data_IF_576054229439
#
_entry.id   IF_576054229439
#
_cell.length_a   1.000
_cell.length_b   1.000
_cell.length_c   1.000
_cell.angle_alpha   90.00
_cell.angle_beta   90.00
_cell.angle_gamma   90.00
#
_symmetry.space_group_name_H-M   'P 1'
#
loop_
_entity.id
_entity.type
_entity.pdbx_description
1 polymer ?
#
# COMPACT_ATOMS: atom_id res chain seq x y z
N UNK A 1 -21.98 7.48 11.70
CA UNK A 1 -20.53 7.31 12.44
C UNK A 1 -20.11 8.34 13.60
N UNK A 2 -19.08 8.65 14.32
CA UNK A 2 -18.59 9.41 15.34
C UNK A 2 -17.88 9.98 14.76
N UNK A 3 -16.81 9.64 13.64
CA UNK A 3 -16.32 10.45 13.02
C UNK A 3 -16.70 11.33 11.45
N UNK A 4 -16.50 12.72 11.20
CA UNK A 4 -16.81 13.28 10.35
C UNK A 4 -15.76 12.63 9.01
N UNK A 5 -15.90 11.94 8.03
CA UNK A 5 -14.98 11.72 6.82
C UNK A 5 -15.35 12.61 5.81
N UNK A 6 -16.26 12.81 5.75
CA UNK A 6 -16.92 14.16 4.78
C UNK A 6 -16.48 15.62 5.00
N UNK A 7 -15.74 15.83 5.98
CA UNK A 7 -15.15 17.06 6.30
C UNK A 7 -14.09 17.74 5.16
N UNK A 8 -14.28 18.58 4.18
CA UNK A 8 -13.38 19.11 3.75
C UNK A 8 -12.53 19.99 4.03
N UNK A 9 -11.05 19.24 4.28
CA UNK A 9 -10.14 19.83 5.16
C UNK A 9 -9.21 20.41 3.37
N UNK A 10 -8.91 21.96 3.97
CA UNK A 10 -7.91 22.54 2.87
C UNK A 10 -6.46 22.14 2.98
N UNK A 11 -5.89 21.52 2.37
CA UNK A 11 -4.69 21.04 2.17
C UNK A 11 -3.50 21.96 1.40
N UNK A 12 -4.07 22.95 0.25
CA UNK A 12 -3.57 23.29 -0.38
C UNK A 12 -2.43 24.72 0.71
N UNK A 13 -0.95 25.40 -0.14
CA UNK A 13 -0.32 25.52 1.02
C UNK A 13 -0.09 25.45 2.10
N UNK A 14 -0.33 24.13 2.25
CA UNK A 14 0.32 23.37 3.65
C UNK A 14 1.56 22.67 3.61
N UNK A 15 2.15 22.58 2.42
CA UNK A 15 3.23 21.89 1.47
C UNK A 15 3.03 20.52 1.81
N UNK A 16 1.88 20.17 1.34
CA UNK A 16 0.96 18.67 0.49
C UNK A 16 1.70 18.33 -0.27
N UNK A 17 2.48 17.19 -0.08
CA UNK A 17 2.99 16.33 -1.33
C UNK A 17 2.10 16.23 -2.13
N UNK A 18 0.84 15.67 -1.80
CA UNK A 18 -0.29 15.70 -2.63
C UNK A 18 -1.38 16.32 -3.38
N UNK A 19 -1.30 17.83 -2.66
CA UNK A 19 -1.90 19.13 -3.29
C UNK A 19 -1.24 19.66 -3.94
N UNK A 20 0.31 20.09 -3.29
CA UNK A 20 0.88 21.01 -3.85
C UNK A 20 2.22 20.71 -4.54
N UNK A 21 2.14 19.26 -4.93
CA UNK A 21 3.11 19.18 -5.45
C UNK A 21 2.42 19.79 -7.52
N UNK A 22 1.52 19.77 -7.78
CA UNK A 22 0.97 20.25 -9.09
C UNK A 22 0.44 21.51 -8.44
N UNK A 23 1.14 23.01 -8.97
CA UNK A 23 0.82 24.42 -8.76
C UNK A 23 -0.38 24.85 -9.34
N UNK A 24 -1.12 24.11 -9.98
CA UNK A 24 -2.22 24.09 -11.33
C UNK A 24 -3.58 24.15 -10.39
N UNK A 25 -4.20 25.36 -10.71
CA UNK A 25 -5.47 25.47 -9.92
C UNK A 25 -6.68 24.55 -10.29
N UNK A 26 -7.27 24.50 -9.70
CA UNK A 26 -8.39 23.36 -9.73
C UNK A 26 -8.48 21.83 -10.05
N UNK A 27 -7.58 21.56 -9.80
CA UNK A 27 -6.85 20.06 -9.89
C UNK A 27 -7.31 19.05 -8.74
N UNK A 28 -7.74 18.22 -9.16
CA UNK A 28 -8.35 17.09 -8.31
C UNK A 28 -7.11 16.31 -7.58
N UNK A 29 -6.42 15.98 -6.78
CA UNK A 29 -5.22 14.96 -6.77
C UNK A 29 -5.82 13.89 -5.88
N UNK A 30 -5.83 12.57 -6.80
CA UNK A 30 -6.38 11.11 -6.46
C UNK A 30 -5.60 10.29 -6.59
N UNK A 31 -4.04 10.79 -6.57
CA UNK A 31 -2.94 9.80 -7.15
C UNK A 31 -2.13 9.52 -5.90
N UNK A 32 -1.34 9.83 -4.73
CA UNK A 32 -0.69 9.26 -3.50
C UNK A 32 -0.87 8.60 -2.78
N UNK A 33 -0.61 7.61 -2.27
CA UNK A 33 -1.14 6.78 -0.91
C UNK A 33 -1.04 8.13 0.37
N UNK A 34 -1.36 8.69 0.60
CA UNK A 34 -2.43 9.31 1.90
C UNK A 34 -3.69 10.04 1.33
N UNK A 35 -4.08 10.37 3.02
CA UNK A 35 -5.76 10.42 3.11
C UNK A 35 -6.14 12.10 3.26
N UNK A 36 -7.50 12.43 2.86
CA UNK A 36 -7.79 13.63 3.11
C UNK A 36 -8.48 13.69 4.29
N UNK A 37 -8.31 12.62 5.23
CA UNK A 37 -8.99 12.97 6.48
C UNK A 37 -8.20 13.50 7.56
N UNK A 38 -8.24 13.64 8.50
CA UNK A 38 -7.77 13.97 9.78
C UNK A 38 -7.54 12.61 10.49
N UNK A 39 -6.16 12.23 10.61
CA UNK A 39 -6.24 10.98 11.71
C UNK A 39 -6.61 11.00 13.00
N UNK A 40 -7.10 10.17 13.63
CA UNK A 40 -8.03 9.66 14.78
C UNK A 40 -7.71 10.90 16.07
N UNK A 41 -8.92 11.54 16.18
CA UNK A 41 -8.16 12.68 17.49
C UNK A 41 -7.65 12.30 19.10
N UNK A 42 -7.66 11.02 19.29
CA UNK A 42 -6.59 10.44 20.07
C UNK A 42 -5.26 10.83 19.46
N UNK A 43 -4.51 10.54 18.78
CA UNK A 43 -3.36 10.46 18.12
C UNK A 43 -3.12 12.17 17.88
N UNK A 44 -3.93 13.16 17.42
CA UNK A 44 -3.72 14.41 17.60
C UNK A 44 -3.80 14.98 18.52
N UNK A 45 -4.60 14.77 19.85
CA UNK A 45 -4.71 15.12 21.35
C UNK A 45 -2.60 14.63 21.90
N UNK A 46 -2.49 13.12 21.55
CA UNK A 46 -0.99 13.06 22.38
C UNK A 46 -0.27 13.71 21.57
N UNK A 47 0.44 13.91 20.48
CA UNK A 47 0.85 14.91 19.51
C UNK A 47 0.87 16.24 20.29
N UNK A 48 -0.29 17.28 20.04
CA UNK A 48 -0.41 18.01 20.85
C UNK A 48 0.31 18.46 22.42
N UNK A 49 0.27 17.25 23.38
CA UNK A 49 0.55 17.01 24.61
C UNK A 49 2.21 17.11 24.17
N UNK A 50 2.61 16.27 23.36
CA UNK A 50 4.59 16.35 23.49
C UNK A 50 4.69 17.39 22.92
N UNK A 51 4.03 18.19 21.69
CA UNK A 51 4.54 19.65 21.41
C UNK A 51 4.57 20.63 22.64
N UNK A 52 3.50 20.11 23.39
CA UNK A 52 3.72 21.38 24.60
C UNK A 52 4.41 21.28 25.55
N UNK A 53 5.44 19.88 25.12
CA UNK A 53 6.52 19.59 26.46
C UNK A 53 7.45 20.83 26.23
N UNK A 54 7.77 20.92 24.82
CA UNK A 54 8.77 21.99 23.91
C UNK A 54 10.08 21.47 24.15
N UNK A 55 10.45 20.14 24.09
CA UNK A 55 12.04 19.41 24.40
C UNK A 55 11.47 18.51 23.20
N UNK A 56 12.95 18.61 22.37
CA UNK A 56 12.95 17.73 21.07
C UNK A 56 14.05 17.45 20.79
N UNK A 57 15.08 16.84 22.39
CA UNK A 57 15.68 15.50 22.23
C UNK A 57 15.97 14.07 21.06
N UNK A 58 16.76 13.84 21.43
CA UNK A 58 17.07 11.94 21.28
C UNK A 58 15.97 11.55 21.49
N UNK A 59 15.29 10.88 21.18
CA UNK A 59 13.94 9.73 21.53
C UNK A 59 14.45 8.06 21.64
N UNK A 60 13.77 7.94 23.30
CA UNK A 60 14.28 6.70 23.26
C UNK A 60 12.82 5.53 23.00
N UNK A 61 12.93 4.23 22.11
CA UNK A 61 11.60 3.55 22.32
C UNK A 61 11.31 2.88 23.28
N UNK A 62 10.42 3.17 24.16
CA UNK A 62 10.27 2.49 25.31
C UNK A 62 9.15 0.99 25.28
N UNK A 63 9.24 0.31 26.34
CA UNK A 63 8.63 -1.23 26.39
C UNK A 63 7.18 -1.03 25.47
N UNK A 64 6.37 0.47 26.33
CA UNK A 64 5.58 -0.15 25.75
C UNK A 64 4.81 0.53 24.38
N UNK A 65 6.02 0.86 23.69
CA UNK A 65 5.88 0.64 21.76
C UNK A 65 6.24 -0.85 21.85
N UNK A 66 6.36 -1.24 22.25
CA UNK A 66 6.20 -3.35 21.63
C UNK A 66 5.15 -3.32 21.99
N UNK A 67 5.05 -3.27 22.70
CA UNK A 67 3.58 -3.74 24.04
C UNK A 67 2.07 -3.18 23.03
N UNK A 68 2.05 -2.12 22.22
CA UNK A 68 1.16 -1.45 21.71
C UNK A 68 1.41 -2.70 20.10
N UNK A 69 2.19 -2.58 19.57
CA UNK A 69 2.36 -3.55 18.32
C UNK A 69 1.76 -5.19 18.79
N UNK A 70 2.52 -5.40 19.80
CA UNK A 70 2.07 -7.19 19.94
C UNK A 70 0.55 -7.06 20.78
N UNK A 71 -0.09 -5.92 21.24
CA UNK A 71 -1.39 -6.23 21.94
C UNK A 71 -1.94 -6.15 20.46
N UNK A 72 -1.70 -5.21 19.78
CA UNK A 72 -2.57 -4.78 18.11
C UNK A 72 -2.64 -6.21 17.57
N UNK A 73 -1.69 -6.80 17.06
CA UNK A 73 -1.43 -7.74 16.26
C UNK A 73 -2.42 -9.17 16.94
N UNK A 74 -1.98 -9.16 18.31
CA UNK A 74 -2.57 -10.22 19.21
C UNK A 74 -4.23 -10.04 19.28
N UNK A 75 -5.05 -9.00 19.22
CA UNK A 75 -6.14 -8.78 19.47
C UNK A 75 -6.73 -8.90 17.91
N UNK A 76 -6.39 -8.18 16.89
CA UNK A 76 -7.05 -7.96 15.49
C UNK A 76 -6.37 -9.40 14.45
N UNK A 77 -5.36 -9.83 14.48
CA UNK A 77 -4.85 -10.51 13.63
C UNK A 77 -4.80 -11.79 14.14
N UNK A 78 -5.10 -12.16 15.89
CA UNK A 78 -4.34 -13.53 16.20
C UNK A 78 -3.35 -14.05 15.84
N UNK A 79 -1.72 -13.06 15.91
CA UNK A 79 -0.75 -13.22 15.96
C UNK A 79 -0.19 -13.16 16.82
N UNK A 80 0.73 -13.93 17.45
CA UNK A 80 1.82 -13.39 18.77
C UNK A 80 3.29 -13.20 18.21
N UNK A 81 3.44 -12.41 18.36
CA UNK A 81 4.87 -11.10 17.95
C UNK A 81 5.33 -11.24 19.38
N UNK A 82 6.88 -11.75 19.19
CA UNK A 82 7.86 -11.37 20.39
C UNK A 82 8.33 -10.14 20.37
N UNK A 83 8.83 -9.39 21.23
CA UNK A 83 9.86 -7.80 21.67
C UNK A 83 10.68 -8.20 20.98
N UNK A 84 11.80 -9.03 21.03
CA UNK A 84 12.73 -9.24 20.13
C UNK A 84 13.10 -9.56 18.61
N UNK A 85 11.53 -9.83 18.38
CA UNK A 85 11.30 -9.94 16.71
C UNK A 85 11.60 -8.43 16.22
N UNK A 86 11.27 -7.24 16.60
CA UNK A 86 10.64 -6.29 16.36
C UNK A 86 12.07 -5.24 16.34
N UNK A 87 11.90 -4.97 14.98
CA UNK A 87 12.94 -3.77 14.57
C UNK A 87 12.51 -2.24 14.77
N UNK A 88 12.65 -1.44 14.65
CA UNK A 88 12.02 -0.09 13.98
C UNK A 88 12.89 0.81 13.25
N UNK A 89 11.72 1.87 12.33
CA UNK A 89 12.68 2.23 11.44
C UNK A 89 11.83 3.70 10.78
N UNK A 90 12.49 4.49 10.11
CA UNK A 90 11.76 5.42 9.43
C UNK A 90 9.98 5.45 8.44
N UNK A 91 10.63 4.14 7.76
CA UNK A 91 9.00 3.71 6.90
C UNK A 91 9.52 2.23 6.69
N UNK A 92 8.47 2.27 5.27
CA UNK A 92 8.45 0.54 5.36
C UNK A 92 9.17 0.69 3.97
N UNK A 93 9.11 1.83 3.52
CA UNK A 93 10.16 1.32 2.05
C UNK A 93 11.92 1.45 2.35
N UNK A 94 12.46 2.34 3.36
CA UNK A 94 13.18 2.10 3.68
C UNK A 94 13.77 0.53 4.59
N UNK A 95 12.88 0.44 5.03
CA UNK A 95 12.59 -1.38 5.75
C UNK A 95 12.81 -2.05 4.96
N UNK A 96 12.67 -2.05 3.53
CA UNK A 96 12.84 -2.76 2.36
C UNK A 96 14.14 -2.76 1.69
N UNK A 97 14.58 -1.32 1.76
CA UNK A 97 16.03 -1.55 1.48
C UNK A 97 17.24 -1.79 2.57
N UNK A 98 16.59 -1.84 3.90
CA UNK A 98 17.18 -2.57 4.38
C UNK A 98 17.28 -4.18 4.54
N UNK A 99 16.51 -4.65 4.96
CA UNK A 99 16.11 -6.43 4.44
C UNK A 99 16.76 -6.45 3.12
N UNK A 100 16.61 -5.51 2.26
CA UNK A 100 17.45 -6.30 0.57
C UNK A 100 19.13 -6.40 0.96
N UNK A 101 19.60 -5.59 1.51
CA UNK A 101 20.92 -5.19 2.17
C UNK A 101 21.31 -6.17 2.88
N UNK A 102 20.84 -6.87 3.60
CA UNK A 102 20.49 -7.86 4.80
C UNK A 102 20.47 -9.17 3.68
N UNK A 103 19.85 -9.86 2.88
CA UNK A 103 19.65 -10.73 2.37
C UNK A 103 20.31 -10.61 0.91
N UNK A 104 20.51 -9.57 0.11
CA UNK A 104 20.71 -10.19 -1.07
C UNK A 104 22.26 -9.10 -1.30
N UNK A 105 23.36 -10.31 -2.31
CA UNK A 105 24.24 -9.59 -2.63
C UNK A 105 24.13 -8.85 -4.07
N UNK A 106 24.69 -7.79 -4.20
CA UNK A 106 24.53 -7.10 -5.67
C UNK A 106 24.78 -8.16 -7.03
N UNK A 107 24.21 -7.99 -7.60
CA UNK A 107 23.83 -8.55 -9.11
C UNK A 107 22.72 -9.86 -9.23
N UNK A 108 22.45 -10.13 -7.58
CA UNK A 108 21.12 -11.03 -7.50
C UNK A 108 19.80 -10.60 -7.45
N UNK A 109 19.05 -11.54 -8.10
CA UNK A 109 17.33 -11.26 -8.72
C UNK A 109 16.90 -11.07 -7.23
N UNK A 110 15.46 -10.08 -7.37
CA UNK A 110 14.88 -10.21 -6.63
C UNK A 110 13.31 -10.27 -7.21
N UNK A 111 12.44 -11.32 -6.96
CA UNK A 111 11.15 -11.37 -7.46
C UNK A 111 9.96 -10.35 -6.96
N UNK A 112 9.09 -10.25 -7.84
CA UNK A 112 8.07 -9.04 -7.34
C UNK A 112 6.70 -9.54 -8.08
N UNK A 113 5.46 -9.45 -7.75
CA UNK A 113 4.19 -9.73 -8.46
C UNK A 113 3.66 -8.45 -9.00
N UNK A 114 3.99 -8.17 -10.63
CA UNK A 114 3.31 -7.29 -11.78
C UNK A 114 1.82 -7.10 -12.10
N UNK A 115 1.21 -6.29 -11.83
CA UNK A 115 1.35 -5.42 -11.54
C UNK A 115 2.05 -4.80 -9.88
N UNK A 116 2.72 -4.26 -9.36
CA UNK A 116 2.95 -3.55 -8.32
C UNK A 116 3.43 -2.48 -8.02
N UNK A 117 3.72 -2.45 -6.63
CA UNK A 117 4.24 -1.07 -5.72
C UNK A 117 5.73 -0.67 -6.22
N UNK A 118 5.37 0.40 -7.34
CA UNK A 118 6.51 1.04 -7.94
C UNK A 118 7.83 1.26 -7.51
N UNK A 119 7.66 2.15 -5.60
CA UNK A 119 9.21 1.68 -5.27
C UNK A 119 9.89 0.51 -4.69
N UNK A 120 9.15 -0.60 -5.05
CA UNK A 120 9.61 -1.89 -5.04
C UNK A 120 11.05 -2.04 -6.16
N UNK A 121 10.31 -1.43 -7.53
CA UNK A 121 11.38 -1.36 -8.52
C UNK A 121 12.79 -0.86 -7.92
N UNK A 122 12.62 0.59 -7.01
CA UNK A 122 13.83 1.35 -7.13
C UNK A 122 14.73 0.78 -5.89
N UNK A 123 13.70 0.28 -4.53
CA UNK A 123 14.38 0.19 -3.67
C UNK A 123 14.68 -1.30 -3.91
N UNK A 124 14.99 -2.47 -4.91
CA UNK A 124 15.81 -3.65 -5.78
C UNK A 124 17.17 -3.33 -6.36
N UNK A 125 16.47 -2.13 -7.26
CA UNK A 125 17.98 -1.45 -8.40
C UNK A 125 18.70 -0.57 -7.31
N UNK A 126 18.54 0.25 -6.54
CA UNK A 126 19.25 0.91 -5.30
C UNK A 126 20.04 -0.17 -4.62
N UNK A 127 19.46 -1.65 -4.37
CA UNK A 127 20.63 -2.65 -3.74
C UNK A 127 21.40 -2.90 -4.18
N UNK A 128 21.59 -2.86 -6.01
CA UNK A 128 22.67 -3.23 -7.09
C UNK A 128 21.90 -4.53 -7.13
N UNK A 129 20.56 -5.08 -7.19
CA UNK A 129 20.09 -6.29 -7.39
C UNK A 129 18.56 -5.91 -9.11
N UNK A 130 18.62 -7.62 -9.40
CA UNK A 130 17.60 -7.38 -10.72
C UNK A 130 16.53 -8.11 -10.57
N UNK A 131 15.65 -6.79 -11.02
CA UNK A 131 14.13 -6.85 -10.94
C UNK A 131 13.98 -8.26 -11.37
N UNK A 132 12.78 -9.39 -11.20
CA UNK A 132 12.57 -10.09 -11.72
C UNK A 132 11.14 -10.41 -11.60
N UNK A 133 9.99 -10.27 -12.63
CA UNK A 133 8.43 -10.34 -12.68
C UNK A 133 7.89 -11.13 -12.62
N UNK A 134 7.10 -11.41 -11.75
CA UNK A 134 6.05 -12.49 -11.84
C UNK A 134 4.74 -12.15 -12.19
N UNK A 135 4.22 -11.62 -13.80
CA UNK A 135 2.80 -11.34 -13.89
C UNK A 135 1.68 -11.83 -13.50
N UNK A 136 1.21 -10.79 -12.47
CA UNK A 136 -0.49 -11.96 -12.20
C UNK A 136 -1.59 -11.78 -13.17
N UNK A 137 -2.08 -12.81 -13.51
CA UNK A 137 -3.33 -13.08 -14.71
C UNK A 137 -4.60 -12.10 -14.06
N UNK A 138 -4.86 -11.62 -14.98
CA UNK A 138 -5.91 -11.19 -14.85
C UNK A 138 -7.08 -12.22 -15.41
N UNK A 139 -8.42 -12.18 -14.26
CA UNK A 139 -9.26 -13.45 -14.12
C UNK A 139 -10.74 -12.80 -14.22
N UNK A 140 -11.41 -12.95 -14.69
CA UNK A 140 -12.94 -13.34 -14.42
C UNK A 140 -13.05 -11.66 -14.68
N UNK A 141 -14.41 -11.20 -13.71
CA UNK A 141 -14.87 -9.69 -13.51
C UNK A 141 -13.47 -9.30 -12.74
N UNK A 142 -12.45 -8.25 -13.67
CA UNK A 142 -11.52 -7.72 -13.11
C UNK A 142 -11.32 -7.64 -11.57
N UNK A 143 -10.16 -9.12 -11.26
CA UNK A 143 -9.48 -9.81 -10.35
C UNK A 143 -7.85 -10.59 -11.03
N UNK A 144 -7.35 -10.91 -9.80
CA UNK A 144 -6.03 -11.28 -10.52
C UNK A 144 -5.38 -12.44 -9.58
N UNK A 145 -5.25 -13.39 -10.11
CA UNK A 145 -4.50 -14.58 -10.08
C UNK A 145 -2.98 -14.68 -9.73
N UNK A 146 -2.32 -15.76 -9.22
CA UNK A 146 -0.68 -15.87 -9.31
C UNK A 146 -0.22 -16.52 -10.31
N UNK A 147 0.02 -16.44 -11.33
CA UNK A 147 0.94 -17.48 -12.23
C UNK A 147 1.88 -18.07 -11.62
N UNK A 148 1.34 -19.33 -10.64
CA UNK A 148 2.37 -20.04 -9.89
C UNK A 148 3.58 -20.96 -10.47
N UNK A 149 3.16 -20.87 -11.57
CA UNK A 149 3.98 -22.11 -12.64
C UNK A 149 5.41 -21.06 -13.04
N UNK A 150 5.31 -19.61 -13.28
CA UNK A 150 5.81 -18.97 -13.92
C UNK A 150 6.50 -18.51 -12.32
N UNK A 151 6.10 -18.14 -11.27
CA UNK A 151 6.66 -18.24 -10.11
C UNK A 151 7.45 -18.73 -9.59
N UNK A 152 7.34 -20.02 -9.82
CA UNK A 152 8.44 -21.36 -9.06
C UNK A 152 9.44 -21.04 -10.40
N UNK A 153 9.25 -21.15 -11.95
CA UNK A 153 10.23 -21.30 -12.85
C UNK A 153 11.14 -20.00 -12.09
N UNK A 154 10.84 -18.87 -12.02
CA UNK A 154 11.18 -18.05 -11.63
C UNK A 154 12.39 -17.71 -10.04
N UNK A 155 11.77 -18.28 -9.47
CA UNK A 155 12.28 -18.46 -8.03
C UNK A 155 13.25 -20.16 -8.37
N UNK A 156 13.17 -20.76 -9.03
CA UNK A 156 14.35 -21.83 -9.46
C UNK A 156 15.87 -21.28 -10.21
N UNK A 157 15.65 -20.03 -10.46
CA UNK A 157 16.69 -19.82 -10.45
C UNK A 157 18.16 -19.13 -9.88
N UNK A 158 19.12 -19.26 -9.60
CA UNK A 158 20.00 -19.80 -8.35
C UNK A 158 20.13 -18.32 -8.17
N UNK A 159 20.08 -17.46 -8.97
CA UNK A 159 20.34 -16.22 -8.83
C UNK A 159 19.74 -15.54 -7.59
N UNK A 160 17.74 -15.98 -8.16
CA UNK A 160 16.45 -15.10 -6.96
C UNK A 160 16.47 -15.32 -5.54
N UNK A 161 17.25 -14.75 -4.57
CA UNK A 161 17.53 -14.95 -3.31
C UNK A 161 16.01 -14.37 -2.14
N UNK A 162 15.35 -13.35 -2.86
CA UNK A 162 14.29 -12.80 -2.36
C UNK A 162 13.07 -12.48 -3.25
N UNK A 163 12.19 -12.94 -2.47
CA UNK A 163 10.62 -11.96 -3.02
C UNK A 163 10.18 -11.11 -2.48
N UNK A 164 9.29 -9.90 -2.85
CA UNK A 164 8.91 -9.22 -2.03
C UNK A 164 7.39 -9.09 -2.52
N UNK A 165 7.02 -9.78 -0.99
CA UNK A 165 5.31 -10.15 -1.24
C UNK A 165 4.53 -8.36 -0.95
N UNK A 166 3.78 -7.80 -1.39
CA UNK A 166 2.33 -7.31 -1.30
C UNK A 166 0.88 -7.67 -0.82
N UNK A 167 0.92 -7.46 0.65
CA UNK A 167 -0.30 -8.11 1.36
C UNK A 167 -0.66 -7.33 2.34
N UNK A 168 -2.05 -6.58 2.34
CA UNK A 168 -2.53 -6.36 0.70
C UNK A 168 -1.77 -5.82 -0.43
N UNK A 169 -2.35 -6.49 -1.92
CA UNK A 169 -1.68 -6.30 -2.76
C UNK A 169 -1.80 -4.70 -3.36
N UNK A 170 -0.88 -3.85 -3.64
CA UNK A 170 -1.29 -2.23 -3.93
C UNK A 170 -0.54 -2.58 -5.10
N UNK A 171 -1.06 -2.56 -7.04
CA UNK A 171 -2.10 -1.65 -7.08
C UNK A 171 -3.61 -2.78 -7.36
N UNK A 172 -3.30 -4.10 -7.75
CA UNK A 172 -4.23 -5.21 -7.92
C UNK A 172 -5.58 -5.30 -6.63
N UNK A 173 -5.52 -4.67 -5.65
CA UNK A 173 -6.33 -4.81 -4.79
C UNK A 173 -6.76 -6.02 -3.67
N UNK A 174 -6.04 -7.03 -4.59
CA UNK A 174 -6.02 -8.24 -3.40
C UNK A 174 -5.48 -8.65 -1.76
N UNK A 175 -6.05 -8.58 -1.72
CA UNK A 175 -5.80 -10.16 0.02
C UNK A 175 -5.99 -11.39 -0.51
N UNK A 176 -4.65 -11.99 0.07
CA UNK A 176 -4.01 -13.22 -0.66
C UNK A 176 -4.50 -14.17 0.67
N UNK A 177 -4.86 -15.34 0.17
CA UNK A 177 -5.63 -16.25 0.84
C UNK A 177 -4.41 -17.06 1.34
N UNK A 178 -4.74 -17.27 2.69
CA UNK A 178 -3.88 -18.39 3.14
C UNK A 178 -3.27 -19.65 2.49
N UNK A 179 -3.82 -20.35 1.63
CA UNK A 179 -3.52 -20.93 0.75
C UNK A 179 -2.54 -20.48 -0.53
N UNK A 180 -2.77 -19.63 -0.57
CA UNK A 180 -2.31 -18.73 -1.90
C UNK A 180 -0.35 -18.06 -1.54
N UNK A 181 -0.63 -17.55 -0.01
CA UNK A 181 0.50 -17.30 0.62
C UNK A 181 1.25 -19.37 1.21
N UNK A 182 0.76 -20.04 1.56
CA UNK A 182 1.43 -20.97 2.13
C UNK A 182 1.94 -21.55 0.61
N UNK A 183 1.26 -21.60 0.22
CA UNK A 183 2.24 -21.92 -1.77
C UNK A 183 3.32 -21.22 -2.22
N UNK A 184 3.13 -19.74 -2.21
CA UNK A 184 4.25 -19.23 -2.04
C UNK A 184 5.16 -19.48 -1.05
N UNK A 185 5.07 -19.72 -0.08
CA UNK A 185 6.26 -19.88 0.99
C UNK A 185 6.69 -21.12 0.61
N UNK A 186 5.84 -22.30 0.51
CA UNK A 186 6.42 -23.65 -0.09
C UNK A 186 7.36 -23.73 -1.28
N UNK A 187 6.88 -22.55 -2.24
CA UNK A 187 7.90 -22.49 -3.64
C UNK A 187 9.18 -21.80 -3.07
N UNK A 188 9.22 -20.68 -2.48
CA UNK A 188 10.24 -19.58 -1.55
C UNK A 188 11.06 -20.69 -0.80
N UNK A 189 10.16 -21.87 -0.09
CA UNK A 189 11.65 -22.60 0.64
C UNK A 189 12.34 -23.56 -0.47
N UNK A 190 11.63 -24.01 -1.01
CA UNK A 190 12.18 -25.12 -1.83
C UNK A 190 13.30 -24.90 -3.00
N UNK A 191 13.32 -23.40 -3.10
CA UNK A 191 14.66 -22.47 -3.64
C UNK A 191 15.12 -21.48 -3.16
N UNK A 192 15.70 -21.67 -1.75
CA UNK A 192 16.18 -21.15 -0.48
C UNK A 192 15.59 -19.51 -0.89
N UNK A 193 14.54 -19.69 -1.15
CA UNK A 193 13.93 -17.74 -1.87
C UNK A 193 13.84 -17.33 -0.38
N UNK A 194 14.36 -15.87 0.45
CA UNK A 194 13.21 -15.53 1.41
C UNK A 194 12.14 -14.48 1.26
N UNK A 195 11.23 -14.45 1.62
CA UNK A 195 10.25 -13.33 1.45
C UNK A 195 10.47 -12.17 2.40
N UNK A 196 9.87 -11.50 1.84
CA UNK A 196 10.07 -9.82 2.25
C UNK A 196 7.87 -9.58 2.41
N UNK A 197 7.81 -9.69 3.84
CA UNK A 197 6.60 -9.06 2.98
C UNK A 197 5.84 -8.12 3.54
N UNK A 198 5.29 -6.54 2.75
CA UNK A 198 5.15 -5.66 3.11
C UNK A 198 3.70 -5.66 3.55
N UNK A 199 3.64 -5.77 4.25
CA UNK A 199 2.01 -5.44 4.98
C UNK A 199 1.28 -4.49 5.60
N UNK A 200 2.05 -2.83 5.27
CA UNK A 200 1.68 -1.71 5.06
C UNK A 200 0.36 -1.57 5.04
N UNK A 201 -0.52 -2.28 3.90
CA UNK A 201 -1.90 -2.11 4.02
C UNK A 201 -2.70 -2.99 4.83
N UNK A 202 -2.62 -3.96 5.54
CA UNK A 202 -2.80 -5.30 6.64
C UNK A 202 -4.05 -4.65 7.39
N UNK A 203 -4.38 -3.18 7.77
CA UNK A 203 -5.52 -2.79 8.29
C UNK A 203 -6.75 -2.14 7.43
N UNK A 204 -6.44 -2.30 6.14
CA UNK A 204 -7.34 -1.63 5.07
C UNK A 204 -8.12 -2.78 4.38
N UNK A 205 -8.76 -3.57 5.04
CA UNK A 205 -9.63 -4.50 4.63
C UNK A 205 -11.40 -4.20 4.58
N UNK A 206 -11.57 -4.79 3.06
CA UNK A 206 -12.87 -4.55 2.94
C UNK A 206 -13.80 -5.66 2.99
N UNK A 207 -15.08 -5.39 3.60
CA UNK A 207 -16.07 -6.29 4.10
C UNK A 207 -16.43 -7.82 3.40
N UNK A 208 -16.09 -8.54 3.80
CA UNK A 208 -16.34 -10.31 3.67
C UNK A 208 -14.79 -10.68 3.21
N UNK A 209 -13.68 -9.74 3.69
CA UNK A 209 -12.11 -10.63 2.89
C UNK A 209 -11.69 -10.52 4.58
N UNK A 210 -10.84 -10.98 4.59
CA UNK A 210 -9.77 -11.43 5.82
C UNK A 210 -8.00 -11.32 5.64
N UNK A 211 -7.37 -10.34 6.56
CA UNK A 211 -5.85 -10.50 5.83
C UNK A 211 -5.13 -11.60 6.92
N UNK A 212 -4.75 -12.12 6.29
CA UNK A 212 -3.58 -13.01 6.71
C UNK A 212 -2.43 -12.72 7.13
N UNK A 213 -1.40 -12.42 8.52
CA UNK A 213 -0.71 -12.38 8.24
C UNK A 213 0.42 -13.01 7.81
N UNK A 214 1.57 -12.97 6.84
CA UNK A 214 2.18 -14.19 6.51
C UNK A 214 3.13 -15.04 7.71
N UNK A 215 3.85 -14.17 8.64
CA UNK A 215 4.46 -15.01 9.43
C UNK A 215 3.38 -15.94 10.46
N UNK A 216 2.35 -15.73 10.77
CA UNK A 216 1.42 -16.33 11.29
C UNK A 216 0.87 -17.69 11.06
N UNK A 217 1.19 -17.79 9.54
CA UNK A 217 0.69 -19.14 9.07
C UNK A 217 0.72 -20.48 9.37
N UNK A 218 1.99 -20.71 9.58
CA UNK A 218 3.08 -21.94 9.79
C UNK A 218 4.44 -21.24 10.26
N UNK A 219 5.02 -22.24 10.79
CA UNK A 219 6.25 -22.55 11.38
C UNK A 219 7.30 -21.89 10.51
N UNK A 220 7.40 -22.74 9.41
CA UNK A 220 7.49 -22.65 7.99
C UNK A 220 7.47 -21.18 7.54
N UNK A 221 6.55 -20.96 7.25
CA UNK A 221 6.07 -19.31 6.83
C UNK A 221 7.28 -18.35 7.90
N UNK A 222 6.98 -18.34 9.25
CA UNK A 222 7.53 -17.30 9.87
C UNK A 222 9.58 -17.99 10.22
N UNK A 223 9.75 -18.88 9.95
CA UNK A 223 11.13 -18.92 9.53
C UNK A 223 11.95 -17.91 8.13
N UNK A 224 10.84 -17.87 7.27
CA UNK A 224 11.18 -17.85 5.73
C UNK A 224 11.29 -16.44 5.88
N UNK A 225 10.37 -15.59 6.63
CA UNK A 225 9.74 -14.26 6.19
C UNK A 225 10.64 -13.24 6.89
N UNK A 226 10.53 -11.61 6.49
CA UNK A 226 10.68 -10.49 7.13
C UNK A 226 9.07 -10.18 6.93
N UNK A 227 8.70 -9.54 8.28
CA UNK A 227 6.94 -8.66 8.34
C UNK A 227 7.56 -7.42 7.80
N UNK A 228 7.04 -6.53 7.14
CA UNK A 228 7.00 -4.92 7.51
C UNK A 228 5.61 -4.51 7.58
N UNK A 229 5.84 -3.56 8.86
CA UNK A 229 4.19 -3.10 8.81
C UNK A 229 4.38 -1.40 9.71
N UNK A 230 3.10 -0.94 9.57
CA UNK A 230 3.21 0.42 9.99
C UNK A 230 1.63 1.26 9.92
N UNK A 231 1.36 1.51 11.09
CA UNK A 231 0.12 2.69 10.73
C UNK A 231 -0.02 3.56 9.86
N UNK A 232 1.31 3.80 9.13
CA UNK A 232 1.26 5.51 8.73
C UNK A 232 0.04 5.26 7.29
N UNK A 233 -0.46 4.50 6.64
CA UNK A 233 -1.28 4.09 6.09
C UNK A 233 -2.48 3.86 6.71
N UNK A 234 -2.75 3.21 7.62
CA UNK A 234 -4.17 2.95 8.13
C UNK A 234 -5.09 3.90 9.28
N UNK A 235 -3.94 5.02 9.50
CA UNK A 235 -4.08 5.91 10.40
C UNK A 235 -3.92 7.33 10.05
N UNK A 236 -3.32 7.30 8.53
CA UNK A 236 -3.03 8.72 7.98
C UNK A 236 -1.90 9.65 8.12
N UNK A 237 -0.71 8.59 8.82
CA UNK A 237 0.44 9.17 9.71
C UNK A 237 1.62 9.20 9.56
N UNK A 238 1.52 9.20 7.62
CA UNK A 238 2.47 8.88 6.87
C UNK A 238 4.42 9.70 6.91
N UNK A 239 3.84 11.17 7.11
CA UNK A 239 4.83 12.13 7.37
C UNK A 239 5.48 11.90 9.23
N UNK A 240 5.25 11.35 9.93
CA UNK A 240 5.55 11.06 11.30
C UNK A 240 6.78 9.83 11.47
N UNK A 241 6.49 9.32 10.10
CA UNK A 241 7.71 8.44 9.45
C UNK A 241 8.21 7.28 10.96
N UNK A 242 7.26 6.37 11.32
CA UNK A 242 7.63 5.41 11.97
C UNK A 242 7.30 4.43 11.38
N UNK A 243 7.52 2.87 11.35
CA UNK A 243 7.65 1.60 10.84
C UNK A 243 8.37 0.28 11.95
N UNK A 244 7.82 -0.43 11.40
CA UNK A 244 8.73 -1.90 11.70
C UNK A 244 8.90 -3.09 10.77
N UNK A 245 10.00 -3.69 11.72
CA UNK A 245 10.52 -5.00 10.41
C UNK A 245 10.32 -5.62 11.77
N UNK A 246 9.55 -7.08 11.36
CA UNK A 246 9.30 -7.90 12.54
C UNK A 246 9.97 -9.49 12.06
N UNK A 247 11.41 -9.60 12.44
CA UNK A 247 12.25 -10.30 11.66
C UNK A 247 12.47 -11.74 13.25
N UNK A 248 11.51 -12.89 13.02
CA UNK A 248 11.45 -14.03 13.97
C UNK A 248 13.35 -14.34 13.93
N UNK A 249 13.84 -14.53 12.31
CA UNK A 249 15.37 -15.30 12.46
C UNK A 249 16.33 -14.35 13.29
N UNK A 250 16.98 -14.77 14.45
CA UNK A 250 17.67 -13.65 15.16
C UNK A 250 18.89 -13.54 14.26
N UNK A 251 19.57 -14.32 13.13
CA UNK A 251 20.54 -13.83 12.58
C UNK A 251 20.35 -13.07 11.37
N UNK A 252 18.96 -13.49 10.65
CA UNK A 252 18.75 -12.35 9.61
C UNK A 252 18.60 -10.85 10.95
N UNK A 253 17.82 -11.16 11.66
CA UNK A 253 17.75 -9.56 12.07
C UNK A 253 18.27 -9.01 12.76
N UNK A 254 19.82 -9.35 12.98
CA UNK A 254 20.89 -9.09 13.78
C UNK A 254 21.45 -8.42 12.18
N UNK A 255 21.60 -8.95 10.96
CA UNK A 255 22.11 -8.47 9.83
C UNK A 255 21.46 -7.44 9.16
N UNK A 256 19.58 -7.12 9.58
CA UNK A 256 19.01 -6.01 9.18
C UNK A 256 19.54 -5.20 10.27
N UNK A 257 19.15 -5.03 11.35
CA UNK A 257 19.70 -4.23 12.26
C UNK A 257 20.88 -3.22 11.90
N UNK A 258 22.32 -4.43 11.61
CA UNK A 258 23.52 -3.67 11.01
C UNK A 258 23.11 -3.03 10.10
N UNK A 259 21.81 -2.79 8.79
CA UNK A 259 21.92 -2.62 7.88
C UNK A 259 21.11 -1.54 8.26
N UNK A 260 20.43 -1.24 8.88
CA UNK A 260 19.67 0.05 9.72
C UNK A 260 20.85 1.52 9.74
N UNK A 261 21.60 0.38 10.33
CA UNK A 261 22.42 1.45 11.14
C UNK A 261 23.76 1.86 9.98
N UNK A 262 24.11 1.44 9.26
CA UNK A 262 25.16 1.18 8.60
C UNK A 262 25.15 2.75 8.06
N UNK A 263 24.21 4.05 7.83
CA UNK A 263 24.10 5.36 7.49
C UNK A 263 23.95 6.26 8.71
N UNK A 264 24.19 5.14 10.04
CA UNK A 264 24.17 5.86 11.36
C UNK A 264 22.63 6.59 10.99
N UNK A 265 21.41 6.62 10.65
CA UNK A 265 20.03 6.73 10.73
C UNK A 265 19.46 5.98 11.65
N UNK A 266 19.32 5.73 12.74
CA UNK A 266 18.59 4.68 13.51
C UNK A 266 17.91 5.61 14.20
N UNK A 267 18.03 6.77 14.77
CA UNK A 267 16.81 7.21 15.44
C UNK A 267 15.59 7.39 15.07
N UNK A 268 14.57 7.64 15.91
CA UNK A 268 13.36 7.79 15.73
C UNK A 268 12.86 8.96 16.27
N UNK A 269 11.74 10.03 15.47
CA UNK A 269 11.53 10.87 15.91
C UNK A 269 10.31 10.54 17.16
N UNK A 270 10.38 11.38 18.05
CA UNK A 270 9.74 11.39 19.12
C UNK A 270 7.80 11.26 18.85
N UNK A 271 7.44 11.71 17.49
CA UNK A 271 5.66 12.10 17.25
C UNK A 271 5.45 10.92 16.70
N UNK A 272 6.69 10.09 15.68
CA UNK A 272 6.22 8.71 15.27
C UNK A 272 5.79 7.44 16.41
N UNK A 273 7.32 7.45 17.22
CA UNK A 273 6.77 6.81 18.57
C UNK A 273 5.16 6.91 19.20
N UNK A 274 5.14 8.31 19.48
CA UNK A 274 3.78 8.57 20.41
C UNK A 274 2.83 8.13 19.10
N UNK A 275 2.41 8.71 17.92
CA UNK A 275 1.63 8.21 17.24
C UNK A 275 1.04 6.65 17.13
N UNK A 276 1.99 5.79 16.71
CA UNK A 276 1.82 4.10 16.82
C UNK A 276 1.32 3.71 17.92
N UNK A 277 1.97 4.43 18.69
CA UNK A 277 1.30 3.85 20.56
C UNK A 277 -0.10 3.91 20.31
N UNK A 278 -0.88 5.54 20.43
CA UNK A 278 -1.85 5.62 20.18
C UNK A 278 -2.37 5.37 19.71
N UNK A 279 -2.62 5.05 17.90
CA UNK A 279 -3.03 4.53 16.92
C UNK A 279 -3.14 3.26 17.53
N UNK A 280 -2.51 1.97 18.25
CA UNK A 280 -2.57 0.68 18.67
C UNK A 280 -3.47 0.61 19.61
N UNK A 281 -3.58 1.51 20.46
CA UNK A 281 -4.48 1.82 21.95
C UNK A 281 -5.41 2.28 21.85
N UNK A 282 -5.75 3.01 21.02
CA UNK A 282 -6.87 3.90 21.37
C UNK A 282 -7.31 4.26 20.06
N UNK A 283 -6.59 4.39 18.66
CA UNK A 283 -7.20 4.23 17.19
C UNK A 283 -8.45 3.19 16.81
N UNK A 284 -8.53 2.19 17.22
CA UNK A 284 -9.49 1.29 16.97
C UNK A 284 -10.94 1.76 16.22
N UNK A 285 -11.51 2.00 17.08
CA UNK A 285 -12.76 2.54 16.64
C UNK A 285 -12.97 3.11 15.36
N UNK A 286 -12.02 4.61 15.54
CA UNK A 286 -11.73 5.42 13.98
C UNK A 286 -11.37 4.76 12.99
N UNK A 287 -10.64 3.73 12.77
CA UNK A 287 -10.11 2.59 11.34
C UNK A 287 -11.23 2.20 11.51
N UNK A 288 -12.11 1.39 12.06
CA UNK A 288 -13.19 0.29 11.91
C UNK A 288 -14.39 1.24 11.12
N UNK A 289 -14.48 2.93 11.60
CA UNK A 289 -15.10 3.25 11.08
C UNK A 289 -14.59 4.18 9.43
N UNK A 290 -13.35 4.38 9.85
CA UNK A 290 -12.96 4.76 8.16
C UNK A 290 -12.92 3.45 7.19
N UNK A 291 -12.55 2.37 7.76
CA UNK A 291 -12.81 1.08 6.68
C UNK A 291 -14.28 0.92 5.98
N UNK A 292 -15.24 1.51 7.10
CA UNK A 292 -16.72 1.44 6.40
C UNK A 292 -16.85 2.42 5.54
N UNK A 293 -16.51 3.56 5.45
CA UNK A 293 -16.18 5.02 4.84
C UNK A 293 -15.22 4.30 3.85
N UNK A 294 -14.83 3.68 3.19
CA UNK A 294 -13.47 3.16 2.47
C UNK A 294 -14.52 2.53 1.61
N UNK A 295 -15.08 1.44 2.61
CA UNK A 295 -16.06 0.59 1.48
C UNK A 295 -17.10 1.16 0.79
N UNK A 296 -18.01 2.25 1.16
CA UNK A 296 -18.46 3.26 0.80
C UNK A 296 -18.21 3.53 -0.43
N UNK A 297 -17.37 4.51 -0.52
CA UNK A 297 -16.87 5.24 -1.69
C UNK A 297 -16.02 4.26 -2.56
N UNK A 298 -15.80 2.78 -2.44
CA UNK A 298 -15.66 2.22 -3.75
C UNK A 298 -16.74 1.60 -4.10
N UNK A 299 -17.60 1.78 -3.51
CA UNK A 299 -19.45 0.87 -3.87
C UNK A 299 -19.73 2.15 -4.75
N UNK A 300 -19.31 3.17 -4.31
CA UNK A 300 -19.60 4.35 -5.12
C UNK A 300 -19.10 4.68 -6.48
N UNK A 301 -17.74 4.06 -6.67
CA UNK A 301 -17.18 3.95 -7.77
C UNK A 301 -17.60 3.46 -9.05
N UNK A 302 -18.08 2.20 -8.07
CA UNK A 302 -18.66 1.34 -8.82
C UNK A 302 -19.66 1.38 -9.43
N UNK A 303 -20.85 1.68 -8.87
CA UNK A 303 -22.21 2.42 -9.21
C UNK A 303 -22.38 3.43 -10.05
N UNK A 304 -21.11 4.44 -9.92
CA UNK A 304 -20.85 5.53 -10.87
C UNK A 304 -20.43 5.23 -12.06
N UNK A 305 -19.26 4.35 -12.50
CA UNK A 305 -18.92 3.86 -13.54
C UNK A 305 -19.55 2.49 -14.44
N UNK A 306 -20.42 1.75 -13.80
CA UNK A 306 -21.98 1.00 -14.15
C UNK A 306 -22.43 1.47 -14.95
N UNK A 307 -23.24 2.93 -14.21
CA UNK A 307 -23.67 3.70 -14.53
C UNK A 307 -23.75 5.03 -16.10
N UNK A 308 -22.81 5.47 -15.54
CA UNK A 308 -21.91 6.73 -16.04
C UNK A 308 -21.31 6.49 -17.61
N UNK A 309 -20.27 5.35 -17.00
CA UNK A 309 -19.25 5.15 -18.30
C UNK A 309 -18.51 3.66 -18.46
N UNK A 310 -19.73 2.35 -18.59
CA UNK A 310 -19.48 0.97 -18.03
C UNK A 310 -18.49 0.67 -18.95
N UNK A 311 -17.89 1.24 -19.55
CA UNK A 311 -16.74 0.69 -20.28
C UNK A 311 -15.21 0.81 -19.67
N UNK A 312 -15.01 1.62 -18.51
CA UNK A 312 -14.54 1.41 -17.05
C UNK A 312 -14.70 0.60 -16.27
N UNK A 313 -13.84 -0.55 -16.49
CA UNK A 313 -13.67 -1.43 -15.65
C UNK A 313 -13.31 -1.19 -14.25
N UNK A 314 -13.81 -1.42 -12.63
CA UNK A 314 -13.23 -1.66 -11.75
C UNK A 314 -12.56 -2.66 -10.93
N UNK A 315 -11.32 -2.81 -11.18
CA UNK A 315 -10.85 -4.01 -10.30
C UNK A 315 -11.82 -4.17 -8.81
N UNK A 316 -12.03 -5.42 -8.99
CA UNK A 316 -12.26 -6.13 -7.36
C UNK A 316 -10.81 -5.34 -6.47
N UNK A 317 -11.83 -4.61 -5.44
CA UNK A 317 -11.17 -4.39 -4.08
C UNK A 317 -11.32 -4.87 -2.91
N UNK A 318 -10.44 -5.74 -2.87
CA UNK A 318 -10.49 -6.75 -1.44
C UNK A 318 -9.84 -5.84 -0.13
N UNK A 319 -8.74 -5.08 -0.65
CA UNK A 319 -8.12 -4.38 0.34
C UNK A 319 -7.66 -3.50 -0.17
N UNK A 320 -7.07 -2.70 1.26
CA UNK A 320 -6.27 -1.06 0.48
C UNK A 320 -7.71 -0.61 0.27
N UNK A 321 -7.46 1.20 -0.09
CA UNK A 321 -8.13 2.54 -0.94
C UNK A 321 -7.83 2.94 -1.67
N UNK A 322 -6.97 2.45 -2.70
CA UNK A 322 -6.28 2.37 -3.63
C UNK A 322 -6.91 1.20 -4.78
N UNK A 323 -8.16 2.29 -6.07
CA UNK A 323 -8.52 1.48 -7.57
C UNK A 323 -8.14 1.21 -8.16
N UNK A 324 -8.20 0.26 -8.91
CA UNK A 324 -7.25 -0.07 -10.11
C UNK A 324 -8.53 -0.25 -11.01
N UNK A 325 -8.25 0.78 -12.11
CA UNK A 325 -9.59 0.92 -13.08
C UNK A 325 -8.67 0.37 -14.33
N UNK A 326 -9.68 -0.26 -15.13
CA UNK A 326 -9.26 -0.67 -16.29
C UNK A 326 -9.91 -0.01 -17.57
N UNK A 327 -8.78 0.84 -18.81
CA UNK A 327 -9.42 1.60 -19.33
C UNK A 327 -9.06 1.34 -20.68
N UNK A 328 -9.00 -0.25 -20.68
CA UNK A 328 -8.05 -1.09 -22.45
C UNK A 328 -9.31 -0.87 -23.05
N UNK A 329 -10.67 -0.41 -22.75
CA UNK A 329 -11.82 -0.49 -23.78
C UNK A 329 -11.54 1.47 -24.91
N UNK A 330 -11.03 2.03 -24.29
CA UNK A 330 -10.59 2.91 -24.89
C UNK A 330 -9.20 3.61 -25.53
N UNK A 331 -8.95 2.43 -25.91
CA UNK A 331 -7.91 1.73 -26.88
C UNK A 331 -6.68 3.36 -26.44
N UNK A 332 -6.70 4.01 -25.46
CA UNK A 332 -5.56 4.29 -24.95
C UNK A 332 -4.59 3.78 -23.97
N UNK A 333 -3.36 3.96 -24.39
CA UNK A 333 -2.36 3.80 -22.80
C UNK A 333 -2.54 4.60 -22.01
N UNK A 334 -1.97 3.88 -20.75
CA UNK A 334 -2.14 4.44 -19.76
C UNK A 334 -1.74 5.77 -19.62
N UNK A 335 -0.33 6.11 -20.03
CA UNK A 335 0.37 7.38 -20.13
C UNK A 335 -0.34 8.14 -20.79
N UNK A 336 -1.03 8.27 -21.88
CA UNK A 336 -2.20 9.33 -22.59
C UNK A 336 -3.34 9.39 -22.14
N UNK A 337 -3.85 8.62 -21.31
CA UNK A 337 -5.09 8.70 -20.32
C UNK A 337 -4.79 9.30 -19.19
N UNK A 338 -3.63 9.02 -18.32
CA UNK A 338 -2.82 9.96 -17.63
C UNK A 338 -2.68 11.70 -17.93
N UNK A 339 -2.22 11.62 -19.05
CA UNK A 339 -1.88 12.88 -19.47
C UNK A 339 -2.93 13.92 -19.67
N UNK A 340 -4.07 13.39 -20.48
CA UNK A 340 -5.39 13.83 -20.83
C UNK A 340 -6.40 14.32 -19.30
N UNK A 341 -6.84 12.97 -18.84
CA UNK A 341 -7.17 13.41 -17.30
C UNK A 341 -6.05 14.32 -16.40
N UNK A 342 -4.71 15.04 -16.83
CA UNK A 342 -4.41 15.79 -16.21
C UNK A 342 -4.74 17.18 -16.63
N UNK A 343 -4.53 17.42 -17.90
CA UNK A 343 -4.47 18.01 -18.81
C UNK A 343 -6.15 19.41 -18.97
N UNK A 344 -7.27 17.98 -19.69
CA UNK A 344 -8.73 18.24 -19.71
C UNK A 344 -9.42 18.34 -18.59
N UNK A 345 -8.84 16.86 -17.76
CA UNK A 345 -9.99 17.06 -16.87
C UNK A 345 -9.58 17.21 -15.34
N UNK A 346 -8.20 18.14 -14.97
CA UNK A 346 -7.69 18.37 -14.28
C UNK A 346 -8.48 17.47 -12.87
N UNK A 347 -7.51 16.21 -12.98
CA UNK A 347 -7.84 15.17 -12.01
C UNK A 347 -6.34 14.66 -12.11
N UNK A 348 -5.47 14.73 -11.24
CA UNK A 348 -4.08 13.34 -10.91
C UNK A 348 -4.32 12.79 -10.18
N UNK A 349 -4.21 11.40 -11.35
CA UNK A 349 -3.89 10.08 -11.09
C UNK A 349 -2.67 9.26 -11.49
N UNK A 350 -2.79 7.98 -10.72
CA UNK A 350 -1.82 7.50 -11.49
C UNK A 350 -1.70 6.56 -12.35
N UNK A 351 -0.33 7.03 -13.46
CA UNK A 351 -0.66 5.41 -14.76
C UNK A 351 -0.07 4.26 -14.43
N UNK A 352 -0.78 3.32 -14.94
CA UNK A 352 -0.58 2.11 -14.31
C UNK A 352 0.75 1.78 -14.56
N UNK A 353 1.18 2.45 -16.04
CA UNK A 353 2.52 1.78 -16.48
C UNK A 353 3.66 1.99 -14.89
N UNK A 354 3.66 2.80 -14.36
CA UNK A 354 4.39 3.16 -13.01
C UNK A 354 4.49 1.70 -11.97
N UNK A 355 3.63 0.78 -12.15
CA UNK A 355 3.40 -0.41 -11.56
C UNK A 355 3.70 -1.54 -12.41
N UNK A 356 4.60 -1.49 -13.45
CA UNK A 356 4.97 -2.46 -13.96
C UNK A 356 4.18 -2.22 -15.67
N UNK A 357 5.72 -1.96 -16.53
CA UNK A 357 5.97 -1.17 -17.81
C UNK A 357 4.56 -1.97 -18.62
N UNK A 358 4.51 -3.03 -18.50
CA UNK A 358 3.55 -4.23 -19.58
C UNK A 358 2.52 -4.16 -18.80
N UNK A 359 2.42 -4.85 -17.39
CA UNK A 359 1.21 -5.42 -16.26
C UNK A 359 0.23 -4.08 -16.15
N UNK A 360 1.06 -2.93 -16.48
CA UNK A 360 0.29 -2.14 -15.90
C UNK A 360 -0.28 -1.15 -17.22
N UNK A 361 -0.06 -1.12 -18.54
CA UNK A 361 -0.65 -0.69 -19.70
C UNK A 361 -2.29 -0.99 -19.46
N UNK A 362 -2.86 0.07 -20.14
CA UNK A 362 -4.08 0.53 -20.19
C UNK A 362 -4.89 0.78 -18.79
N UNK A 363 -4.30 0.98 -17.82
CA UNK A 363 -4.71 0.95 -16.35
C UNK A 363 -4.45 2.09 -15.90
N UNK A 364 -5.01 2.64 -14.67
CA UNK A 364 -5.18 3.63 -14.01
C UNK A 364 -5.15 3.59 -12.38
N UNK A 365 -4.47 3.90 -11.46
CA UNK A 365 -4.95 4.05 -10.01
C UNK A 365 -5.57 5.37 -9.69
N UNK A 366 -6.36 4.82 -8.64
CA UNK A 366 -7.41 6.12 -8.45
C UNK A 366 -6.60 6.00 -6.45
N UNK A 367 -6.61 6.72 -5.96
CA UNK A 367 -7.08 6.81 -4.50
C UNK A 367 -7.82 7.30 -3.74
N UNK A 368 -9.12 6.43 -3.22
CA UNK A 368 -10.62 7.13 -2.96
C UNK A 368 -10.28 7.12 -1.34
N UNK A 369 -9.75 7.76 -0.85
CA UNK A 369 -9.47 8.19 0.92
C UNK A 369 -9.79 10.18 0.50
N UNK A 370 -10.73 10.35 0.48
CA UNK A 370 -11.07 11.32 0.42
C UNK A 370 -12.57 11.13 0.58
N UNK A 371 -13.16 12.83 1.19
CA UNK A 371 -14.79 12.91 0.96
C UNK A 371 -15.31 12.61 -0.19
N UNK A 372 -16.49 11.74 0.17
CA UNK A 372 -17.11 11.53 -1.03
C UNK A 372 -17.48 12.88 -2.25
N UNK A 373 -17.89 14.15 -1.52
CA UNK A 373 -18.23 15.10 -2.51
C UNK A 373 -17.15 15.42 -3.67
N UNK A 374 -15.46 15.26 -2.75
CA UNK A 374 -13.84 15.35 -3.90
C UNK A 374 -14.47 13.73 -4.53
N UNK A 375 -14.40 13.00 -4.00
CA UNK A 375 -14.50 11.50 -4.76
C UNK A 375 -15.31 11.57 -6.16
N UNK A 376 -16.57 12.10 -5.95
CA UNK A 376 -17.59 12.10 -6.99
C UNK A 376 -17.32 12.80 -8.13
N UNK A 377 -16.77 14.47 -7.66
CA UNK A 377 -16.16 15.51 -8.95
C UNK A 377 -15.06 14.81 -9.40
N UNK A 378 -13.85 14.14 -8.84
CA UNK A 378 -13.10 13.30 -9.23
C UNK A 378 -13.71 12.57 -10.65
N UNK A 379 -14.53 11.32 -10.33
CA UNK A 379 -15.21 10.57 -11.15
C UNK A 379 -15.94 10.97 -12.53
N UNK A 380 -16.49 12.16 -11.78
CA UNK A 380 -17.66 12.99 -13.51
C UNK A 380 -16.01 13.59 -14.42
N UNK A 381 -15.09 13.89 -13.08
CA UNK A 381 -14.21 14.83 -14.48
C UNK A 381 -13.27 13.37 -15.38
N UNK A 382 -13.30 12.85 -14.86
CA UNK A 382 -12.49 11.12 -15.23
C UNK A 382 -13.39 10.95 -16.59
N UNK A 383 -14.67 10.27 -16.32
CA UNK A 383 -15.93 9.99 -17.57
C UNK A 383 -16.15 11.01 -18.32
N UNK A 384 -16.48 12.43 -17.86
CA UNK A 384 -15.90 13.38 -18.96
C UNK A 384 -15.14 13.49 -19.92
N UNK A 385 -13.96 12.72 -19.78
CA UNK A 385 -12.43 13.00 -20.35
C UNK A 385 -12.64 11.60 -21.21
N UNK A 386 -12.76 10.96 -20.55
CA UNK A 386 -12.64 9.36 -21.18
C UNK A 386 -14.12 9.37 -22.38
N UNK A 387 -15.27 9.63 -22.46
CA UNK A 387 -16.02 9.10 -22.91
C UNK A 387 -16.37 10.11 -24.44
N UNK A 388 -15.05 11.12 -24.72
CA UNK A 388 -14.30 11.11 -25.69
C UNK A 388 -13.70 10.88 -26.71
N UNK A 389 -13.32 9.42 -26.33
CA UNK A 389 -12.46 8.04 -26.85
C UNK A 389 -13.35 7.47 -26.88
N UNK A 390 -14.93 7.27 -27.01
CA UNK A 390 -15.27 5.72 -27.51
C UNK A 390 -15.71 6.09 -28.85
N UNK A 391 -15.58 4.80 -29.59
CA UNK A 391 -16.22 4.73 -31.16
C UNK A 391 -17.49 4.92 -30.61
N UNK A 392 -17.91 6.01 -32.24
CA UNK A 392 -19.40 5.89 -32.30
C UNK A 392 -20.21 4.90 -32.28
N UNK A 393 -19.83 3.49 -31.89
CA UNK A 393 -20.82 2.41 -32.27
C UNK A 393 -21.27 2.01 -30.86
N UNK A 394 -20.13 2.70 -29.96
CA UNK A 394 -20.11 2.17 -28.30
C UNK A 394 -21.14 2.97 -27.86
N UNK A 395 -21.85 4.77 -28.27
CA UNK A 395 -22.79 5.48 -28.05
C UNK A 395 -24.19 4.83 -28.37
N UNK A 396 -24.50 4.11 -29.58
CA UNK A 396 -25.69 3.68 -29.79
C UNK A 396 -26.32 2.98 -28.45
N UNK A 397 -26.04 2.24 -27.97
CA UNK A 397 -26.25 1.01 -26.56
C UNK A 397 -27.34 1.60 -25.55
N UNK A 398 -26.84 3.10 -25.18
CA UNK A 398 -27.50 3.89 -24.04
C UNK A 398 -28.55 3.88 -24.38
N UNK A 399 -29.91 3.44 -23.16
CA UNK A 399 -31.16 4.02 -23.17
C UNK A 399 -31.34 5.15 -22.82
N UNK A 400 -32.18 5.85 -23.62
CA UNK A 400 -31.96 7.49 -23.05
C UNK A 400 -32.95 7.57 -22.08
#
# INVERSE_FOLDING_TARGET
MKYNFDEIIERRGTNSYKWDLVKEDGVIPMWVADMDFQTASCIIEALQKRVAHGIFGYTLVPDSYYEAIISWFSRRHQWKIEKDWILYTSGVVPAISCCLKAICMPGEKVLVQTPVYNCFFSCITNSGCEVVENELKRVGNCTYEIDFEDFERKCADEKTTAFILCNPHNPAGRVWKKEELERMNDICLKHGVKVIADEIHCELIMPGYQYTPFASISEACRDNCVVLNSPSKSFNIAGLQIANIICPDATLRRRINRAININEVCDVNPFGVIALQTAYNEGEEWLDELNQYLYENYQAVKEFFNTELPQVRVTRLEGTYLVWLDILPFELSSDEAYEKLMNDGKVFVNSGTMYGRKAGQGYLRLNIACPRKTLMQGLIRIARVLSQYMDEEDLSGCPA
#
